data_IF_751315475723
#
_entry.id   IF_751315475723
#
_cell.length_a   1.000
_cell.length_b   1.000
_cell.length_c   1.000
_cell.angle_alpha   90.00
_cell.angle_beta   90.00
_cell.angle_gamma   90.00
#
_symmetry.space_group_name_H-M   'P 1'
#
loop_
_entity.id
_entity.type
_entity.pdbx_description
1 polymer ?
#
# COMPACT_ATOMS: atom_id res chain seq x y z
N UNK A 1 -4.59 -22.00 -14.39
CA UNK A 1 -2.82 -20.78 -14.44
C UNK A 1 -3.50 -19.84 -15.34
N UNK A 2 -4.64 -18.82 -15.20
CA UNK A 2 -5.16 -17.61 -16.11
C UNK A 2 -5.29 -16.29 -15.54
N UNK A 3 -4.53 -16.37 -14.31
CA UNK A 3 -4.86 -14.72 -13.88
C UNK A 3 -3.31 -14.28 -13.44
N UNK A 4 -2.15 -14.65 -14.08
CA UNK A 4 -1.20 -14.08 -13.77
C UNK A 4 -0.27 -13.52 -15.18
N UNK A 5 -1.34 -13.56 -16.52
CA UNK A 5 -0.97 -12.92 -17.66
C UNK A 5 -1.73 -11.60 -17.62
N UNK A 6 -1.89 -11.15 -16.88
CA UNK A 6 -2.59 -9.69 -16.11
C UNK A 6 -1.30 -8.68 -15.23
N UNK A 7 -0.59 -9.52 -14.53
CA UNK A 7 0.30 -8.53 -13.84
C UNK A 7 1.41 -7.93 -14.32
N UNK A 8 2.54 -7.51 -14.00
CA UNK A 8 3.88 -7.05 -15.13
C UNK A 8 5.13 -8.49 -14.40
N UNK A 9 5.13 -9.11 -14.78
CA UNK A 9 6.47 -10.30 -14.54
C UNK A 9 7.64 -9.40 -13.91
N UNK A 10 7.84 -8.23 -15.19
CA UNK A 10 8.76 -7.99 -14.64
C UNK A 10 9.21 -7.61 -13.21
N UNK A 11 7.84 -6.50 -12.54
CA UNK A 11 7.57 -6.33 -11.74
C UNK A 11 7.69 -7.31 -9.90
N UNK A 12 6.95 -7.85 -10.53
CA UNK A 12 7.17 -9.69 -9.53
C UNK A 12 8.21 -9.95 -9.49
N UNK A 13 9.31 -10.17 -10.50
CA UNK A 13 10.68 -10.27 -10.04
C UNK A 13 11.38 -9.58 -9.69
N UNK A 14 10.92 -8.49 -9.93
CA UNK A 14 11.99 -7.31 -9.10
C UNK A 14 11.53 -7.40 -7.50
N UNK A 15 10.28 -7.53 -7.76
CA UNK A 15 10.04 -7.78 -6.11
C UNK A 15 10.75 -9.10 -5.00
N UNK A 16 10.31 -10.10 -5.72
CA UNK A 16 11.35 -11.24 -5.38
C UNK A 16 12.63 -10.88 -5.12
N UNK A 17 13.72 -10.38 -6.12
CA UNK A 17 15.28 -10.47 -5.74
C UNK A 17 15.60 -8.95 -4.82
N UNK A 18 14.27 -8.07 -4.52
CA UNK A 18 15.05 -6.99 -4.27
C UNK A 18 14.21 -6.68 -2.84
N UNK A 19 14.77 -7.80 -1.85
CA UNK A 19 13.76 -7.84 -0.38
C UNK A 19 14.36 -6.32 0.07
N UNK A 20 12.91 -5.93 1.08
CA UNK A 20 13.50 -4.26 1.79
C UNK A 20 14.37 -4.93 2.71
N UNK A 21 15.75 -4.32 2.79
CA UNK A 21 16.55 -4.57 3.74
C UNK A 21 16.18 -4.36 5.05
N UNK A 22 16.29 -4.29 6.41
CA UNK A 22 15.89 -4.80 8.04
C UNK A 22 14.48 -4.98 7.85
N UNK A 23 13.41 -5.56 6.97
CA UNK A 23 12.19 -6.29 7.24
C UNK A 23 12.12 -7.53 7.23
N UNK A 24 11.03 -8.24 8.23
CA UNK A 24 10.89 -9.42 8.35
C UNK A 24 11.30 -10.39 6.92
N UNK A 25 11.37 -11.88 6.98
CA UNK A 25 11.39 -12.75 5.54
C UNK A 25 9.93 -12.86 5.91
N UNK A 26 9.22 -12.70 6.94
CA UNK A 26 7.43 -12.60 6.48
C UNK A 26 6.73 -11.19 5.59
N UNK A 27 7.81 -10.38 6.11
CA UNK A 27 7.21 -8.58 5.18
C UNK A 27 7.58 -9.02 3.98
N UNK A 28 8.60 -9.69 3.19
CA UNK A 28 9.41 -9.67 1.85
C UNK A 28 8.07 -10.83 1.19
N UNK A 29 7.77 -12.03 1.89
CA UNK A 29 7.36 -13.21 1.55
C UNK A 29 5.60 -12.22 0.94
N UNK A 30 5.32 -11.74 2.27
CA UNK A 30 3.94 -11.36 2.04
C UNK A 30 3.64 -9.96 0.58
N UNK A 31 5.01 -9.39 0.71
CA UNK A 31 4.74 -7.66 -0.04
C UNK A 31 4.68 -8.38 -1.77
N UNK A 32 5.28 -9.26 -2.37
CA UNK A 32 5.20 -9.84 -3.80
C UNK A 32 3.78 -10.72 -3.51
N UNK A 33 3.34 -11.39 -2.90
CA UNK A 33 2.29 -11.73 -2.79
C UNK A 33 1.23 -11.20 -2.60
N UNK A 34 1.08 -9.86 -2.29
CA UNK A 34 -0.04 -9.29 -1.97
C UNK A 34 0.26 -8.12 -3.72
N UNK A 35 1.35 -8.43 -4.31
CA UNK A 35 1.06 -7.87 -6.09
C UNK A 35 0.54 -8.61 -6.41
N UNK A 36 0.51 -9.66 -6.55
CA UNK A 36 0.05 -10.87 -7.15
C UNK A 36 -1.98 -10.63 -7.14
N UNK A 37 -1.65 -10.75 -5.40
CA UNK A 37 -3.12 -10.66 -5.08
C UNK A 37 -3.97 -9.36 -5.52
N UNK A 38 -3.57 -8.04 -5.63
CA UNK A 38 -3.78 -7.00 -6.00
C UNK A 38 -3.72 -6.61 -7.06
N UNK A 39 -3.14 -7.83 -8.22
CA UNK A 39 -3.17 -7.39 -9.70
C UNK A 39 -2.41 -6.17 -10.21
N UNK A 40 -1.42 -6.28 -9.52
CA UNK A 40 -0.42 -5.12 -9.62
C UNK A 40 -0.54 -3.89 -9.44
N UNK A 41 -1.95 -3.80 -8.44
CA UNK A 41 -2.66 -2.09 -8.50
C UNK A 41 -2.53 -1.58 -6.96
N UNK A 42 -2.39 -0.55 -6.92
CA UNK A 42 -2.58 0.23 -5.51
C UNK A 42 -3.99 -0.49 -5.25
N UNK A 43 -3.61 -0.44 -3.94
CA UNK A 43 -5.05 -0.99 -3.26
C UNK A 43 -6.40 -0.13 -2.97
N UNK A 44 -5.78 1.27 -3.24
CA UNK A 44 -6.51 2.58 -3.11
C UNK A 44 -7.31 2.95 -4.12
N UNK A 45 -6.32 3.96 -5.17
CA UNK A 45 -6.06 4.74 -6.38
C UNK A 45 -6.72 3.74 -7.44
N UNK A 46 -6.25 1.90 -7.50
CA UNK A 46 -6.62 1.11 -9.01
C UNK A 46 -5.45 1.30 -9.75
N UNK A 47 -4.29 2.71 -9.56
CA UNK A 47 -3.28 3.13 -10.16
C UNK A 47 -2.44 1.65 -10.69
N UNK A 48 -1.84 1.25 -11.76
CA UNK A 48 -0.74 0.30 -11.82
C UNK A 48 0.45 0.43 -11.15
N UNK A 49 0.81 -0.51 -10.45
CA UNK A 49 2.48 -0.41 -9.22
C UNK A 49 3.58 -0.06 -10.37
N UNK A 50 4.45 0.63 -10.53
CA UNK A 50 5.65 0.27 -11.29
C UNK A 50 7.34 0.24 -10.19
N UNK A 51 8.24 0.15 -10.42
CA UNK A 51 9.16 0.11 -9.58
C UNK A 51 9.31 1.03 -8.77
N UNK A 52 9.90 1.48 -7.84
CA UNK A 52 9.90 2.85 -7.27
C UNK A 52 8.36 3.51 -7.17
N UNK A 53 7.27 3.13 -7.04
CA UNK A 53 6.07 3.42 -6.81
C UNK A 53 5.50 2.16 -5.84
N UNK A 54 6.38 1.15 -5.63
CA UNK A 54 5.16 0.35 -4.86
C UNK A 54 5.69 0.41 -3.27
N UNK A 55 5.02 0.86 -2.15
CA UNK A 55 4.75 0.82 -1.21
C UNK A 55 4.13 -0.13 -0.19
N UNK A 56 5.04 -1.26 0.62
CA UNK A 56 3.89 -2.20 1.51
C UNK A 56 3.95 -1.66 2.78
N UNK A 57 2.57 -0.84 3.36
CA UNK A 57 1.92 -0.02 4.21
C UNK A 57 1.71 -1.51 5.29
N UNK A 58 1.48 -1.53 6.47
CA UNK A 58 1.02 -1.31 7.93
C UNK A 58 -0.21 -0.97 7.52
N UNK A 59 -1.41 -1.68 7.70
CA UNK A 59 -2.50 -0.77 7.94
C UNK A 59 -2.76 -0.17 9.42
N UNK A 60 -2.33 -1.18 10.49
CA UNK A 60 -2.56 -0.78 11.85
C UNK A 60 -0.44 -0.59 11.94
N UNK A 61 0.39 0.55 12.50
CA UNK A 61 1.41 0.03 12.92
C UNK A 61 2.18 -0.38 13.51
N UNK A 62 3.29 -0.48 13.68
CA UNK A 62 3.85 -1.48 14.69
C UNK A 62 4.07 -1.11 15.98
N UNK A 63 3.98 0.13 16.41
CA UNK A 63 3.91 1.27 17.35
C UNK A 63 2.75 0.69 17.90
N UNK A 64 1.52 1.19 17.53
CA UNK A 64 0.29 0.09 17.79
C UNK A 64 0.02 -1.22 17.54
N UNK A 65 1.07 -1.91 17.56
CA UNK A 65 1.03 -3.70 17.72
C UNK A 65 0.98 -4.01 16.06
N UNK A 66 0.76 -3.72 15.46
CA UNK A 66 0.38 -4.02 14.02
C UNK A 66 1.75 -5.26 13.61
N UNK A 67 1.84 -6.08 13.19
CA UNK A 67 2.58 -7.33 12.60
C UNK A 67 2.81 -7.39 10.83
N UNK A 68 4.00 -8.05 10.65
CA UNK A 68 4.26 -8.18 9.52
C UNK A 68 3.09 -9.45 8.46
N UNK A 69 2.28 -9.79 9.31
CA UNK A 69 1.05 -10.82 8.34
C UNK A 69 0.50 -9.99 7.53
N UNK A 70 0.18 -11.13 6.80
CA UNK A 70 -0.63 -10.34 5.13
C UNK A 70 -1.90 -9.41 5.69
N UNK A 71 -2.60 -10.11 6.50
CA UNK A 71 -4.11 -9.10 7.01
C UNK A 71 -3.57 -7.87 7.31
N UNK A 72 -2.59 -7.48 7.78
CA UNK A 72 -2.01 -5.99 8.37
C UNK A 72 -1.21 -5.50 6.95
N UNK A 73 -0.93 -5.64 5.82
CA UNK A 73 -0.39 -5.19 4.88
C UNK A 73 -1.26 -5.06 3.59
N UNK A 74 -0.79 -4.27 2.94
CA UNK A 74 -1.36 -3.47 1.30
C UNK A 74 -0.08 -2.79 0.89
N UNK A 75 -0.66 -3.02 -0.45
CA UNK A 75 0.12 -2.55 -1.39
C UNK A 75 -0.13 -1.05 -1.99
N UNK A 76 0.08 0.13 -1.81
CA UNK A 76 -0.31 1.45 -2.42
C UNK A 76 0.60 2.20 -2.98
N UNK A 77 0.36 3.37 -4.21
CA UNK A 77 1.49 3.70 -4.16
C UNK A 77 2.30 4.76 -3.48
N UNK A 78 2.69 5.41 -4.26
CA UNK A 78 3.86 6.58 -3.27
C UNK A 78 2.77 7.58 -2.53
N UNK A 79 1.87 8.06 -3.41
CA UNK A 79 1.04 9.62 -3.26
C UNK A 79 0.01 9.07 -2.03
N UNK A 80 -0.61 7.81 -2.60
CA UNK A 80 -1.44 7.06 -1.42
C UNK A 80 -0.70 6.94 0.21
N UNK A 81 0.37 6.52 -0.21
CA UNK A 81 0.98 6.15 1.42
C UNK A 81 1.22 7.02 2.21
N UNK A 82 1.86 8.38 1.45
CA UNK A 82 1.84 9.89 2.01
C UNK A 82 0.56 10.25 2.25
N UNK A 83 -0.42 10.42 1.07
CA UNK A 83 -1.87 10.68 2.06
C UNK A 83 -2.14 9.90 2.98
N UNK A 84 -1.96 8.45 3.26
CA UNK A 84 -2.53 8.03 4.19
C UNK A 84 -1.82 8.13 5.59
N UNK A 85 -0.48 8.56 5.73
CA UNK A 85 -0.07 9.35 7.03
C UNK A 85 -0.10 11.33 6.93
N UNK A 86 -0.92 11.86 6.40
CA UNK A 86 -0.34 13.26 6.04
C UNK A 86 -1.74 13.69 6.91
N UNK A 87 -1.22 14.33 8.12
CA UNK A 87 -2.04 15.00 9.12
C UNK A 87 -2.03 16.90 8.81
N UNK A 88 -0.82 17.01 8.09
CA UNK A 88 -1.28 18.44 7.70
C UNK A 88 -2.69 19.12 6.34
N UNK A 89 -3.04 19.30 7.03
CA UNK A 89 -4.42 20.01 6.01
C UNK A 89 -4.14 20.36 4.32
N UNK A 90 -2.72 21.03 4.35
CA UNK A 90 -2.69 21.46 2.85
C UNK A 90 -2.00 19.99 2.09
N UNK A 91 -1.51 19.43 2.73
CA UNK A 91 -0.72 18.28 2.25
C UNK A 91 -1.68 17.21 1.90
N UNK A 92 -2.62 17.38 2.69
CA UNK A 92 -3.79 16.35 2.57
C UNK A 92 -4.80 17.06 1.15
N UNK A 93 -5.12 18.35 0.97
CA UNK A 93 -5.78 18.51 -0.42
C UNK A 93 -4.69 18.70 -0.89
N UNK A 94 -3.67 18.70 -1.25
CA UNK A 94 -2.54 18.52 -2.33
C UNK A 94 -2.83 17.42 -3.21
N UNK A 95 -2.72 16.20 -1.85
CA UNK A 95 -2.54 14.75 -2.86
C UNK A 95 -4.19 14.33 -3.06
N UNK A 96 -5.48 14.82 -2.27
CA UNK A 96 -6.55 14.56 -2.70
C UNK A 96 -6.69 14.77 -4.27
N UNK A 97 -6.18 16.14 -4.76
CA UNK A 97 -6.06 16.62 -6.06
C UNK A 97 -5.57 15.91 -6.97
N UNK A 98 -4.40 15.45 -6.76
CA UNK A 98 -3.55 14.78 -6.93
C UNK A 98 -3.94 13.27 -8.02
N UNK A 99 -4.29 12.77 -6.78
CA UNK A 99 -5.03 11.57 -7.30
C UNK A 99 -6.36 11.34 -7.65
N UNK A 100 -7.08 12.30 -7.57
CA UNK A 100 -8.59 12.37 -8.23
C UNK A 100 -9.66 11.43 -7.70
N UNK A 101 -9.75 11.02 -5.99
CA UNK A 101 -10.40 9.89 -5.95
C UNK A 101 -11.62 9.61 -6.34
N UNK A 102 -12.40 8.62 -6.59
CA UNK A 102 -13.75 8.56 -6.47
C UNK A 102 -14.16 8.05 -4.73
N UNK A 103 -15.24 8.31 -4.88
CA UNK A 103 -16.00 7.93 -3.29
C UNK A 103 -15.78 6.19 -2.85
N UNK A 104 -15.17 5.27 -3.77
CA UNK A 104 -15.14 4.03 -3.18
C UNK A 104 -13.88 3.71 -2.81
N UNK A 105 -12.46 4.89 -3.61
CA UNK A 105 -11.45 4.55 -3.05
C UNK A 105 -11.03 5.91 -1.78
N UNK A 106 -11.88 6.96 -1.85
CA UNK A 106 -11.86 7.67 -0.52
C UNK A 106 -12.64 7.24 0.63
N UNK A 107 -13.26 5.74 0.82
CA UNK A 107 -13.92 5.12 1.66
C UNK A 107 -12.43 4.42 2.17
N UNK A 108 -11.85 3.86 1.28
CA UNK A 108 -10.63 2.31 1.45
C UNK A 108 -9.26 3.45 1.86
N UNK A 109 -9.36 4.52 1.63
CA UNK A 109 -8.55 5.69 2.14
C UNK A 109 -8.23 5.90 3.39
N UNK A 110 -9.61 6.43 3.42
CA UNK A 110 -10.27 6.95 5.09
C UNK A 110 -9.96 5.37 6.39
N UNK A 111 -10.43 4.60 5.69
CA UNK A 111 -10.43 3.25 6.40
C UNK A 111 -8.40 3.11 7.20
N UNK A 112 -8.04 3.38 6.02
CA UNK A 112 -6.69 3.32 6.38
C UNK A 112 -6.26 4.21 7.24
N UNK A 113 -6.69 5.33 7.12
CA UNK A 113 -6.02 6.77 7.73
C UNK A 113 -6.49 6.44 9.32
N UNK A 114 -7.75 5.97 9.55
CA UNK A 114 -8.21 5.82 10.53
C UNK A 114 -7.73 4.85 11.39
N UNK A 115 -6.66 3.59 10.71
CA UNK A 115 -6.02 2.64 11.57
C UNK A 115 -4.45 2.97 11.78
N UNK A 116 -4.40 4.48 11.44
CA UNK A 116 -3.02 4.61 11.33
C UNK A 116 -3.09 5.62 12.58
N UNK A 117 -4.01 6.38 11.99
CA UNK A 117 -4.29 7.41 13.55
C UNK A 117 -5.27 7.23 14.91
N UNK A 118 -5.46 6.28 15.24
CA UNK A 118 -6.37 5.44 16.07
C UNK A 118 -5.95 6.42 17.44
N UNK A 119 -7.24 7.14 17.39
CA UNK A 119 -7.18 8.39 18.11
C UNK A 119 -6.22 8.11 19.92
N UNK A 120 -5.52 9.18 19.61
CA UNK A 120 -4.79 9.26 20.86
C UNK A 120 -5.77 10.08 21.91
N UNK A 121 -6.58 8.97 22.49
CA UNK A 121 -7.76 10.08 23.36
C UNK A 121 -6.83 10.04 24.78
#
# INVERSE_FOLDING_TARGET
HKNLDRIDMTVLHYLMRNPVLYRTIEYNDNRFSLYSAQMGKCAVSGKVLSIGDIHCHHKVPRYLGGKDNYQNLVLVCEDVHHLIHATNPDIIRKYMEILGLDQKQKEKLNKLRSLVHVESY
#
